data_IF_168745105271
#
_entry.id   IF_168745105271
#
_cell.length_a   1.000
_cell.length_b   1.000
_cell.length_c   1.000
_cell.angle_alpha   90.00
_cell.angle_beta   90.00
_cell.angle_gamma   90.00
#
_symmetry.space_group_name_H-M   'P 1'
#
loop_
_entity.id
_entity.type
_entity.pdbx_description
1 polymer ?
#
# COMPACT_ATOMS: atom_id res chain seq x y z
N UNK A 1 -36.93 30.77 1.19
CA UNK A 1 -36.47 29.73 2.11
C UNK A 1 -35.71 28.37 1.09
N UNK A 2 -36.71 28.09 0.25
CA UNK A 2 -36.41 26.68 -0.74
C UNK A 2 -35.27 26.96 -1.72
N UNK A 3 -35.01 28.31 -2.44
CA UNK A 3 -34.27 28.59 -3.33
C UNK A 3 -32.29 28.30 -2.51
N UNK A 4 -32.31 28.79 -1.13
CA UNK A 4 -31.16 29.08 -0.46
C UNK A 4 -31.00 27.68 -0.37
N UNK A 5 -31.43 26.84 0.22
CA UNK A 5 -31.27 25.75 0.45
C UNK A 5 -30.87 24.65 -0.63
N UNK A 6 -31.43 24.75 -1.84
CA UNK A 6 -30.65 24.20 -3.26
C UNK A 6 -29.60 24.73 -3.77
N UNK A 7 -29.29 26.22 -3.55
CA UNK A 7 -27.69 26.44 -3.81
C UNK A 7 -27.07 26.05 -2.53
N UNK A 8 -27.45 26.26 -1.68
CA UNK A 8 -26.27 25.34 -0.62
C UNK A 8 -25.91 23.86 -0.89
N UNK A 9 -27.04 23.11 -1.62
CA UNK A 9 -27.03 21.87 -2.04
C UNK A 9 -25.62 22.06 -3.38
N UNK A 10 -26.20 22.05 -3.97
CA UNK A 10 -25.03 22.59 -5.09
C UNK A 10 -23.84 23.10 -4.38
N UNK A 11 -23.24 24.15 -3.84
CA UNK A 11 -22.48 24.38 -3.51
C UNK A 11 -21.79 23.15 -2.70
N UNK A 12 -22.70 22.33 -1.86
CA UNK A 12 -22.17 21.20 -1.21
C UNK A 12 -21.43 20.39 -2.23
N UNK A 13 -22.15 19.87 -3.54
CA UNK A 13 -21.89 19.08 -4.34
C UNK A 13 -20.68 19.39 -5.09
N UNK A 14 -20.70 20.53 -5.43
CA UNK A 14 -19.30 21.13 -6.27
C UNK A 14 -17.44 20.77 -5.11
N UNK A 15 -18.03 21.72 -4.24
CA UNK A 15 -17.03 20.71 -3.08
C UNK A 15 -16.74 19.37 -2.72
N UNK A 16 -17.58 18.80 -3.25
CA UNK A 16 -17.20 17.07 -2.68
C UNK A 16 -16.66 16.73 -4.16
N UNK A 17 -17.08 16.97 -5.46
CA UNK A 17 -16.78 16.85 -6.49
C UNK A 17 -15.56 17.38 -6.94
N UNK A 18 -14.90 18.42 -6.45
CA UNK A 18 -13.96 19.04 -6.51
C UNK A 18 -12.53 18.24 -6.14
N UNK A 19 -13.09 17.77 -4.11
CA UNK A 19 -12.22 16.85 -4.10
C UNK A 19 -11.92 15.38 -4.42
N UNK A 20 -13.35 14.52 -4.55
CA UNK A 20 -13.20 13.51 -4.47
C UNK A 20 -12.44 13.26 -6.59
N UNK A 21 -12.60 14.56 -7.21
CA UNK A 21 -11.44 14.26 -8.80
C UNK A 21 -10.03 14.10 -8.20
N UNK A 22 -9.52 14.71 -6.99
CA UNK A 22 -8.39 15.02 -6.68
C UNK A 22 -7.96 13.46 -5.39
N UNK A 23 -8.80 12.72 -5.82
CA UNK A 23 -8.24 11.89 -4.65
C UNK A 23 -8.16 10.67 -5.78
N UNK A 24 -6.41 10.55 -5.27
CA UNK A 24 -5.87 9.24 -5.99
C UNK A 24 -7.12 7.81 -5.99
N UNK A 25 -7.15 7.10 -7.05
CA UNK A 25 -8.00 5.78 -6.74
C UNK A 25 -6.81 4.45 -5.89
N UNK A 26 -7.12 4.08 -5.21
CA UNK A 26 -6.85 3.17 -4.32
C UNK A 26 -6.00 1.92 -5.74
N UNK A 27 -4.73 1.74 -4.84
CA UNK A 27 -4.07 0.41 -6.24
C UNK A 27 -5.20 -0.72 -6.48
N UNK A 28 -5.36 -1.47 -7.52
CA UNK A 28 -6.09 -2.48 -7.58
C UNK A 28 -4.85 -3.67 -7.92
N UNK A 29 -4.70 -4.98 -6.55
CA UNK A 29 -3.69 -5.84 -6.91
C UNK A 29 -4.68 -7.01 -7.43
N UNK A 30 -4.14 -7.77 -7.78
CA UNK A 30 -4.52 -9.34 -8.41
C UNK A 30 -3.85 -10.06 -7.65
N UNK A 31 -4.80 -11.48 -7.40
CA UNK A 31 -4.11 -12.93 -6.74
C UNK A 31 -2.55 -13.27 -7.56
N UNK A 32 -1.27 -13.35 -6.27
CA UNK A 32 -0.23 -13.81 -7.50
C UNK A 32 0.91 -12.36 -7.42
N UNK A 33 0.63 -10.97 -7.06
CA UNK A 33 1.15 -10.02 -7.70
C UNK A 33 2.00 -10.17 -6.05
N UNK A 34 3.13 -9.49 -6.48
CA UNK A 34 4.47 -9.55 -6.08
C UNK A 34 4.78 -7.93 -4.72
N UNK A 35 4.38 -7.69 -4.15
CA UNK A 35 4.26 -7.09 -3.21
C UNK A 35 5.22 -6.24 -2.17
N UNK A 36 6.19 -5.59 -1.87
CA UNK A 36 6.83 -5.26 -0.24
C UNK A 36 5.57 -4.44 0.73
N UNK A 37 5.54 -4.93 1.75
CA UNK A 37 4.44 -4.13 2.71
C UNK A 37 5.18 -3.35 3.62
N UNK A 38 5.13 -2.03 3.93
CA UNK A 38 5.24 -1.45 4.79
C UNK A 38 5.61 -1.19 6.15
N UNK A 39 6.37 -1.08 6.40
CA UNK A 39 6.73 -1.73 8.20
C UNK A 39 7.17 0.10 8.67
N UNK A 40 6.45 0.22 9.93
CA UNK A 40 7.34 0.86 11.09
C UNK A 40 7.56 1.31 12.11
N UNK A 41 8.72 1.25 11.45
CA UNK A 41 10.03 0.80 12.83
C UNK A 41 10.05 1.69 14.02
N UNK A 42 9.95 1.28 15.10
CA UNK A 42 10.09 2.20 16.75
C UNK A 42 11.48 2.39 16.66
N UNK A 43 12.05 3.51 16.76
CA UNK A 43 13.43 4.04 16.98
C UNK A 43 13.70 3.59 18.28
N UNK A 44 14.75 2.81 18.55
CA UNK A 44 15.49 2.92 19.89
C UNK A 44 16.88 3.05 19.67
N UNK A 45 17.06 4.17 20.89
CA UNK A 45 18.60 4.94 20.90
C UNK A 45 19.49 4.08 22.03
N UNK A 46 18.89 3.35 22.24
CA UNK A 46 19.94 2.43 23.34
C UNK A 46 20.50 1.38 22.51
N UNK A 47 19.92 0.72 21.63
CA UNK A 47 20.54 0.09 20.31
C UNK A 47 20.98 0.51 19.77
N UNK A 48 20.93 1.85 19.05
CA UNK A 48 22.16 2.63 18.15
C UNK A 48 20.85 2.99 16.53
N UNK A 49 19.44 2.62 16.84
CA UNK A 49 19.37 2.15 16.29
C UNK A 49 18.03 3.42 15.62
N UNK A 50 18.43 4.33 14.71
CA UNK A 50 17.35 5.22 14.45
C UNK A 50 16.35 4.61 12.73
N UNK A 51 15.02 4.93 13.21
CA UNK A 51 14.41 4.58 12.09
C UNK A 51 14.75 5.07 10.62
N UNK A 52 15.09 6.45 10.35
CA UNK A 52 16.13 7.21 9.27
C UNK A 52 16.56 6.49 8.51
N UNK A 53 17.58 5.87 8.83
CA UNK A 53 18.21 4.96 8.11
C UNK A 53 17.93 3.21 7.97
N UNK A 54 16.59 3.43 8.62
CA UNK A 54 16.32 1.63 7.99
C UNK A 54 15.55 2.03 6.73
N UNK A 55 15.66 0.51 6.29
CA UNK A 55 14.48 0.45 5.20
C UNK A 55 12.85 0.17 5.33
N UNK A 56 12.17 1.05 4.81
CA UNK A 56 10.85 1.15 5.48
C UNK A 56 10.04 0.10 5.04
N UNK A 57 10.53 -0.67 3.95
CA UNK A 57 9.56 -1.98 3.10
C UNK A 57 10.45 -3.01 3.33
N UNK A 58 9.25 -4.54 3.68
CA UNK A 58 9.58 -5.23 4.74
C UNK A 58 9.50 -6.16 2.83
N UNK A 59 10.33 -7.47 2.25
CA UNK A 59 10.08 -7.73 1.71
C UNK A 59 9.47 -8.65 0.92
N UNK A 60 9.40 -9.28 -0.44
CA UNK A 60 8.42 -9.61 -1.48
C UNK A 60 7.42 -10.62 -0.82
N UNK A 61 6.24 -10.48 -0.92
CA UNK A 61 5.58 -11.20 -0.48
C UNK A 61 4.29 -11.32 -1.77
N UNK A 62 3.47 -12.36 -1.66
CA UNK A 62 2.70 -13.02 -2.42
C UNK A 62 1.01 -12.57 -2.18
N UNK A 63 0.46 -11.83 -2.89
CA UNK A 63 -1.17 -11.46 -2.53
C UNK A 63 -1.85 -13.12 -2.87
N UNK A 64 -2.26 -13.11 -1.88
CA UNK A 64 -3.46 -14.64 -2.03
C UNK A 64 -4.91 -14.30 -2.66
N UNK A 65 -5.22 -13.63 -2.13
CA UNK A 65 -6.95 -13.21 -2.29
C UNK A 65 -7.04 -11.35 -1.81
N UNK A 66 -8.46 -10.94 -2.79
CA UNK A 66 -8.77 -10.19 -2.27
C UNK A 66 -9.90 -10.57 -0.92
N UNK A 67 -9.62 -9.81 0.39
CA UNK A 67 -10.69 -10.25 0.82
C UNK A 67 -11.75 -9.65 0.56
N UNK A 68 -11.44 -8.08 0.87
CA UNK A 68 -12.44 -6.62 0.47
C UNK A 68 -11.15 -5.71 -0.32
N UNK A 69 -12.68 -4.62 -0.83
CA UNK A 69 -12.40 -3.35 -2.06
C UNK A 69 -10.56 -2.99 -1.05
N UNK A 70 -10.85 -2.92 0.12
CA UNK A 70 -9.55 -2.15 0.86
C UNK A 70 -9.01 -3.39 1.99
N UNK A 71 -8.98 -4.43 1.71
CA UNK A 71 -8.21 -5.66 2.60
C UNK A 71 -7.17 -6.54 1.73
N UNK A 72 -6.37 -7.52 1.58
CA UNK A 72 -5.81 -7.94 0.67
C UNK A 72 -5.31 -8.96 1.88
N UNK A 73 -4.98 -10.24 1.55
CA UNK A 73 -4.43 -11.33 2.54
C UNK A 73 -3.16 -11.69 1.52
N UNK A 74 -2.09 -12.04 2.17
CA UNK A 74 -0.57 -11.96 2.13
C UNK A 74 0.10 -12.82 2.38
N UNK A 75 0.85 -13.88 2.17
CA UNK A 75 1.83 -14.88 2.45
C UNK A 75 2.78 -14.63 1.46
N UNK A 76 3.36 -15.62 2.37
CA UNK A 76 5.23 -15.64 2.02
C UNK A 76 5.12 -16.40 0.46
N UNK A 77 6.63 -15.79 -0.23
CA UNK A 77 6.75 -16.66 -1.43
C UNK A 77 6.88 -17.81 -1.17
N UNK A 78 7.48 -18.46 -0.19
CA UNK A 78 8.05 -20.02 -0.22
C UNK A 78 6.63 -20.91 0.36
N UNK A 79 5.39 -20.13 0.98
CA UNK A 79 4.95 -21.05 1.60
C UNK A 79 3.20 -20.23 1.23
N UNK A 80 3.18 -20.14 0.35
CA UNK A 80 1.45 -19.36 -0.12
C UNK A 80 0.36 -20.12 0.20
N UNK A 81 0.23 -21.74 0.75
CA UNK A 81 -0.59 -21.81 1.55
C UNK A 81 -0.85 -21.56 2.85
N UNK A 82 -0.10 -20.85 3.71
CA UNK A 82 -0.66 -20.15 4.88
C UNK A 82 0.04 -18.34 4.29
N UNK A 83 -1.60 -17.73 5.47
CA UNK A 83 -1.70 -16.27 4.96
C UNK A 83 -0.63 -15.88 6.14
N UNK A 84 0.05 -14.83 5.94
CA UNK A 84 0.61 -14.02 6.52
C UNK A 84 0.02 -13.11 7.73
N UNK A 85 -1.07 -12.67 6.67
CA UNK A 85 -2.02 -11.26 7.36
C UNK A 85 -2.61 -10.60 6.40
N UNK A 86 -3.39 -9.65 6.68
CA UNK A 86 -4.45 -9.37 6.63
C UNK A 86 -4.10 -7.65 6.04
N UNK A 87 -3.72 -7.06 5.48
CA UNK A 87 -3.11 -5.37 5.23
C UNK A 87 -4.14 -4.79 3.93
N UNK A 88 -3.76 -3.23 4.34
CA UNK A 88 -4.90 -2.04 3.45
C UNK A 88 -4.01 -1.87 2.34
N UNK A 89 -4.58 -2.07 1.32
CA UNK A 89 -3.80 -1.30 -0.46
C UNK A 89 -2.39 0.05 0.02
N UNK A 90 -2.96 0.49 0.81
CA UNK A 90 -1.51 1.80 0.56
C UNK A 90 -0.43 1.57 2.00
N UNK A 91 -0.93 0.57 2.18
CA UNK A 91 0.47 -0.63 3.12
C UNK A 91 1.60 -1.34 2.25
N UNK A 92 1.03 -1.69 0.38
CA UNK A 92 1.37 -2.27 -0.19
C UNK A 92 2.01 -1.33 -1.25
N UNK A 93 3.07 -2.19 -2.17
CA UNK A 93 3.70 -1.27 -2.78
C UNK A 93 4.18 -2.67 -4.00
N UNK A 94 3.83 -2.21 -5.28
CA UNK A 94 4.15 -3.27 -5.75
C UNK A 94 5.88 -3.46 -6.01
N UNK A 95 6.32 -4.60 -6.05
CA UNK A 95 7.65 -5.63 -5.83
C UNK A 95 7.39 -5.50 -7.57
N UNK A 96 8.81 -4.36 -8.62
CA UNK A 96 9.30 -5.07 -9.74
C UNK A 96 10.80 -5.77 -9.27
N UNK A 97 10.67 -6.84 -10.03
CA UNK A 97 12.16 -7.21 -9.92
C UNK A 97 12.67 -6.76 -10.99
N UNK A 98 13.63 -5.70 -10.85
CA UNK A 98 14.58 -5.39 -11.96
C UNK A 98 15.58 -6.06 -12.70
N UNK A 99 15.33 -6.58 -13.99
CA UNK A 99 16.10 -7.56 -14.28
C UNK A 99 17.10 -7.70 -14.82
N UNK A 100 17.96 -6.07 -14.57
CA UNK A 100 19.19 -5.59 -14.52
C UNK A 100 19.87 -6.00 -13.64
N UNK A 101 19.47 -6.44 -12.42
CA UNK A 101 21.07 -7.04 -11.32
C UNK A 101 21.32 -8.46 -12.25
N UNK A 102 22.48 -8.32 -12.49
CA UNK A 102 23.40 -9.11 -13.19
C UNK A 102 24.29 -8.69 -11.86
N UNK A 103 24.30 -10.32 -11.44
CA UNK A 103 25.66 -10.26 -10.33
C UNK A 103 26.96 -9.96 -11.12
N UNK A 104 27.20 -8.83 -11.20
CA UNK A 104 28.42 -8.54 -11.81
C UNK A 104 29.86 -8.71 -10.37
N UNK A 105 30.73 -9.91 -10.63
CA UNK A 105 31.06 -10.79 -10.27
C UNK A 105 31.88 -9.88 -8.71
N UNK A 106 32.38 -10.79 -8.14
CA UNK A 106 33.07 -10.47 -6.99
C UNK A 106 35.25 -10.68 -7.55
N UNK A 107 35.70 -9.78 -7.19
CA UNK A 107 37.14 -9.69 -6.70
C UNK A 107 37.97 -8.42 -5.94
#
# INVERSE_FOLDING_TARGET
MAEAEKVAEMQQDLRKECGDRKRQRSPNYSPGDRVFITIHHLSNTAKGRTTKFLPNRDGPYIILTQNSPTSYVIANPDNTNEPVRTYHPSALKVYKQDESATPEHPL
#
